data_IF_905105901199
#
_entry.id   IF_905105901199
#
_cell.length_a   1.000
_cell.length_b   1.000
_cell.length_c   1.000
_cell.angle_alpha   90.00
_cell.angle_beta   90.00
_cell.angle_gamma   90.00
#
_symmetry.space_group_name_H-M   'P 1'
#
loop_
_entity.id
_entity.type
_entity.pdbx_description
1 polymer ?
#
# COMPACT_ATOMS: atom_id res chain seq x y z
N UNK A 1 15.88 8.69 12.25
CA UNK A 1 15.64 9.47 11.28
C UNK A 1 14.63 8.43 10.58
N UNK A 2 13.88 9.41 9.87
CA UNK A 2 12.63 9.19 9.13
C UNK A 2 12.72 9.45 7.63
N UNK A 3 12.37 8.71 6.59
CA UNK A 3 12.12 9.33 5.40
C UNK A 3 11.36 9.76 5.23
N UNK A 4 10.17 9.84 5.70
CA UNK A 4 8.82 10.74 5.52
C UNK A 4 8.84 11.69 6.31
N UNK A 5 8.09 12.28 5.68
CA UNK A 5 7.56 13.65 6.85
C UNK A 5 6.59 13.71 7.97
N UNK A 6 6.04 11.87 8.35
CA UNK A 6 5.83 11.86 9.62
C UNK A 6 6.44 10.47 9.29
N UNK A 7 6.75 10.17 10.65
CA UNK A 7 7.07 8.97 11.12
C UNK A 7 6.13 7.75 11.64
N UNK A 8 6.06 6.92 12.02
CA UNK A 8 4.99 5.68 12.16
C UNK A 8 5.39 4.32 10.61
N UNK A 9 5.66 4.72 9.74
CA UNK A 9 5.88 3.80 8.69
C UNK A 9 4.89 3.39 8.33
N UNK A 10 4.55 2.01 7.77
CA UNK A 10 3.26 0.99 7.45
C UNK A 10 2.09 1.36 8.35
N UNK A 11 2.22 1.38 9.63
CA UNK A 11 1.45 2.18 10.60
C UNK A 11 0.17 3.28 9.86
N UNK A 12 1.25 4.14 9.02
CA UNK A 12 0.90 5.53 9.05
C UNK A 12 0.83 5.67 7.54
N UNK A 13 1.41 5.00 6.53
CA UNK A 13 1.00 4.95 5.61
C UNK A 13 0.23 4.04 4.04
N UNK A 14 0.99 2.80 4.84
CA UNK A 14 -0.05 1.84 4.56
C UNK A 14 -1.29 1.37 5.40
N UNK A 15 -1.77 1.26 6.58
CA UNK A 15 -3.05 0.46 6.86
C UNK A 15 -3.80 1.89 7.03
N UNK A 16 -4.64 1.17 6.85
CA UNK A 16 -6.31 2.46 6.69
C UNK A 16 -6.62 2.84 7.77
N UNK A 17 -6.87 3.92 7.76
CA UNK A 17 -7.76 4.81 9.03
C UNK A 17 -8.78 3.85 9.58
N UNK A 18 -9.72 3.37 8.78
CA UNK A 18 -10.63 2.29 9.50
C UNK A 18 -10.12 0.94 10.07
N UNK A 19 -8.47 0.46 9.82
CA UNK A 19 -8.12 -0.13 10.67
C UNK A 19 -7.24 0.18 11.33
N UNK A 20 -6.56 0.76 11.64
CA UNK A 20 -5.66 1.61 12.57
C UNK A 20 -6.03 3.34 12.85
N UNK A 21 -6.75 3.71 13.64
CA UNK A 21 -6.50 5.03 13.74
C UNK A 21 -4.86 5.93 13.72
N UNK A 22 -5.02 6.56 13.21
CA UNK A 22 -3.22 7.59 13.43
C UNK A 22 -3.58 8.59 14.68
N UNK A 23 -4.24 8.40 15.48
CA UNK A 23 -4.21 9.17 16.55
C UNK A 23 -3.33 8.49 17.50
N UNK A 24 -3.85 6.95 17.45
CA UNK A 24 -3.31 6.02 18.40
C UNK A 24 -1.56 5.91 18.01
N UNK A 25 -0.92 5.54 17.03
CA UNK A 25 0.07 5.96 16.54
C UNK A 25 0.71 7.30 16.95
N UNK A 26 0.09 8.08 16.53
CA UNK A 26 0.58 9.40 17.09
C UNK A 26 0.99 9.59 18.61
N UNK A 27 0.09 8.94 19.53
CA UNK A 27 -0.32 8.81 20.81
C UNK A 27 1.41 8.29 21.38
N UNK A 28 1.56 7.31 20.89
CA UNK A 28 2.89 6.24 20.60
C UNK A 28 4.24 6.97 20.56
N UNK A 29 4.26 7.60 19.17
CA UNK A 29 5.33 8.61 18.57
C UNK A 29 5.44 9.20 19.80
N UNK A 30 4.63 9.99 20.55
CA UNK A 30 4.61 11.30 21.38
C UNK A 30 5.41 10.69 23.08
N UNK A 31 4.93 9.43 23.16
CA UNK A 31 5.24 8.63 24.40
C UNK A 31 6.77 8.21 24.33
N UNK A 32 6.92 8.31 22.80
CA UNK A 32 8.50 8.09 22.63
C UNK A 32 9.56 9.37 22.70
N UNK A 33 8.73 10.67 21.86
CA UNK A 33 9.19 11.72 22.31
C UNK A 33 9.43 12.47 23.59
N UNK A 34 8.69 11.95 25.11
CA UNK A 34 8.66 12.22 26.00
C UNK A 34 10.05 11.80 26.73
N UNK A 35 9.74 10.01 26.54
CA UNK A 35 11.04 9.45 27.16
C UNK A 35 12.50 10.05 26.33
N UNK A 36 12.55 11.08 25.93
CA UNK A 36 13.74 11.26 25.55
C UNK A 36 14.52 11.23 23.34
N UNK A 37 13.49 10.36 22.93
CA UNK A 37 13.90 9.81 21.90
C UNK A 37 13.64 11.34 21.25
N UNK A 38 14.55 11.21 19.81
CA UNK A 38 14.79 12.56 18.94
C UNK A 38 14.87 12.04 17.75
N UNK A 39 13.39 12.51 17.12
CA UNK A 39 12.57 11.96 15.88
C UNK A 39 13.06 12.99 15.02
N UNK A 40 13.69 12.68 14.00
CA UNK A 40 13.95 13.48 12.81
C UNK A 40 13.82 13.15 11.76
N UNK A 41 12.83 13.86 10.72
CA UNK A 41 11.81 13.51 9.70
C UNK A 41 12.63 13.96 8.45
N UNK A 42 11.83 13.46 7.26
CA UNK A 42 12.62 14.13 5.88
C UNK A 42 13.97 13.55 5.81
N UNK A 43 14.80 12.64 6.46
CA UNK A 43 16.05 12.20 6.62
C UNK A 43 16.26 11.14 6.16
N UNK A 44 16.72 10.87 4.46
CA UNK A 44 16.71 9.83 4.26
C UNK A 44 18.54 9.11 4.71
N UNK A 45 19.01 8.31 5.03
CA UNK A 45 19.81 7.68 5.44
C UNK A 45 21.06 7.00 4.28
N UNK A 46 21.58 7.43 4.20
CA UNK A 46 22.37 7.01 3.05
C UNK A 46 22.63 7.92 1.86
N UNK A 47 21.54 9.28 1.87
CA UNK A 47 21.46 10.23 0.54
C UNK A 47 21.59 11.80 1.59
N UNK A 48 21.30 11.81 2.95
CA UNK A 48 21.12 13.05 3.37
C UNK A 48 22.21 12.87 4.15
N UNK A 49 22.71 11.12 5.03
CA UNK A 49 23.54 10.89 5.63
C UNK A 49 24.31 9.82 5.61
N UNK A 50 25.62 9.55 5.01
CA UNK A 50 25.83 7.81 5.33
C UNK A 50 26.18 7.73 6.69
N UNK A 51 25.73 6.50 6.93
CA UNK A 51 26.10 5.68 8.40
C UNK A 51 26.93 5.72 8.57
N UNK A 52 28.58 6.02 7.89
CA UNK A 52 29.63 6.11 8.09
C UNK A 52 30.06 7.84 8.93
N UNK A 53 29.38 8.37 8.04
CA UNK A 53 29.17 9.74 9.03
C UNK A 53 28.28 9.68 9.75
N UNK A 54 27.26 9.28 10.21
CA UNK A 54 26.50 9.32 11.58
C UNK A 54 27.49 8.79 12.55
N UNK A 55 28.66 7.40 12.21
CA UNK A 55 29.07 7.08 13.80
C UNK A 55 30.23 8.23 13.87
N UNK A 56 30.55 8.57 12.55
CA UNK A 56 32.13 9.02 12.87
C UNK A 56 32.01 10.89 13.17
N UNK A 57 31.00 10.86 12.65
CA UNK A 57 31.25 12.73 12.81
C UNK A 57 30.08 13.15 13.63
N UNK A 58 28.62 12.40 13.69
CA UNK A 58 27.73 12.73 14.30
C UNK A 58 27.57 12.42 15.62
N UNK A 59 28.71 11.60 16.26
CA UNK A 59 29.19 10.69 17.12
C UNK A 59 28.06 9.43 18.10
N UNK A 60 27.23 8.84 16.96
CA UNK A 60 26.57 8.13 17.19
C UNK A 60 27.35 6.72 17.95
N UNK A 61 27.27 5.79 18.31
CA UNK A 61 27.97 4.78 19.01
C UNK A 61 27.64 3.28 18.42
N UNK A 62 26.09 3.69 17.93
CA UNK A 62 25.52 2.51 17.46
C UNK A 62 24.59 2.54 16.25
N UNK A 63 24.43 1.83 15.38
CA UNK A 63 23.14 2.01 14.26
C UNK A 63 22.25 1.09 14.34
N UNK A 64 20.60 0.84 14.57
CA UNK A 64 19.70 0.27 13.83
C UNK A 64 19.36 0.21 12.64
N UNK A 65 19.21 -0.72 12.14
CA UNK A 65 18.44 -1.03 10.93
C UNK A 65 17.10 -1.10 11.06
N UNK A 66 16.09 -0.48 10.43
CA UNK A 66 15.00 -0.99 11.07
C UNK A 66 14.17 -0.44 9.80
N UNK A 67 14.32 -0.24 9.07
CA UNK A 67 13.39 0.40 7.51
C UNK A 67 12.18 -0.31 6.81
N UNK A 68 11.68 -1.76 7.53
CA UNK A 68 10.91 -2.24 6.46
C UNK A 68 11.03 -2.38 5.53
N UNK A 69 9.56 -2.94 4.91
CA UNK A 69 10.02 -3.59 3.73
C UNK A 69 8.88 -3.16 2.90
N UNK A 70 9.65 -1.41 2.23
CA UNK A 70 8.64 -0.69 1.54
C UNK A 70 8.42 -0.72 0.65
N UNK A 71 9.43 -1.34 -0.54
CA UNK A 71 9.73 -1.93 -1.73
C UNK A 71 8.22 -2.39 -2.02
N UNK A 72 7.78 -1.65 -3.50
CA UNK A 72 6.63 -2.65 -4.53
C UNK A 72 7.14 -4.08 -4.80
N UNK A 73 6.53 -4.99 -5.28
CA UNK A 73 7.11 -5.88 -6.07
C UNK A 73 6.32 -5.68 -7.14
N UNK A 74 6.58 -5.74 -8.27
CA UNK A 74 5.79 -5.67 -9.55
C UNK A 74 6.23 -7.14 -10.16
N UNK A 75 4.77 -7.18 -11.19
CA UNK A 75 4.64 -8.73 -11.97
C UNK A 75 5.34 -8.67 -12.64
N UNK A 76 5.89 -7.81 -13.23
CA UNK A 76 6.81 -7.96 -14.73
C UNK A 76 5.90 -8.01 -15.93
N UNK A 77 4.87 -7.99 -16.03
CA UNK A 77 3.82 -7.79 -17.05
C UNK A 77 3.74 -6.66 -17.84
N UNK A 78 3.42 -6.92 -18.87
CA UNK A 78 2.73 -5.59 -19.78
C UNK A 78 1.78 -4.80 -19.35
N UNK A 79 2.01 -3.08 -19.55
CA UNK A 79 1.33 -2.31 -19.21
C UNK A 79 1.35 -2.17 -17.61
N UNK A 80 2.50 -2.67 -17.12
CA UNK A 80 2.02 -1.77 -15.50
C UNK A 80 3.05 -0.33 -15.25
N UNK A 81 3.20 -0.08 -16.68
CA UNK A 81 3.65 1.04 -16.07
C UNK A 81 2.27 2.20 -16.95
N UNK A 82 1.15 2.38 -17.36
CA UNK A 82 0.01 2.73 -17.55
C UNK A 82 -0.47 3.40 -16.63
N UNK A 83 -0.79 4.45 -17.07
CA UNK A 83 -1.58 5.84 -16.13
C UNK A 83 -2.67 5.02 -15.78
N UNK A 84 -2.62 4.94 -14.28
CA UNK A 84 -3.86 4.52 -13.33
C UNK A 84 -3.41 2.74 -12.89
N UNK A 85 -2.83 2.74 -13.07
CA UNK A 85 -2.05 1.76 -12.49
C UNK A 85 -0.76 1.86 -11.50
N UNK A 86 -1.13 1.41 -10.58
CA UNK A 86 -0.13 1.59 -9.08
C UNK A 86 0.40 0.26 -8.43
N UNK A 87 1.29 0.86 -7.43
CA UNK A 87 1.74 -0.35 -6.26
C UNK A 87 0.75 -0.44 -5.55
N UNK A 88 0.23 -1.31 -4.37
CA UNK A 88 -0.40 -1.21 -3.33
C UNK A 88 0.20 -0.45 -2.33
N UNK A 89 0.93 -0.19 -2.06
CA UNK A 89 1.91 1.08 -1.10
C UNK A 89 2.06 2.48 -1.70
N UNK A 90 2.19 2.44 -3.29
CA UNK A 90 1.66 4.06 -3.82
C UNK A 90 0.17 4.33 -3.54
N UNK A 91 -0.81 3.45 -4.13
CA UNK A 91 -1.84 3.77 -3.64
C UNK A 91 -2.60 4.19 -2.44
N UNK A 92 -2.33 3.44 -0.94
CA UNK A 92 -1.94 3.36 -0.02
C UNK A 92 -1.38 4.71 0.62
N UNK A 93 -0.93 4.84 0.38
CA UNK A 93 0.04 5.96 0.58
C UNK A 93 -0.09 7.64 0.01
N UNK A 94 -0.85 7.44 -0.94
CA UNK A 94 -1.91 8.49 -1.22
C UNK A 94 -2.67 8.88 -0.19
N UNK A 95 -3.76 7.78 -0.04
CA UNK A 95 -4.57 7.79 0.18
C UNK A 95 -4.56 7.86 1.90
N UNK A 96 -3.32 7.49 2.89
CA UNK A 96 -3.71 7.33 4.06
C UNK A 96 -2.58 8.95 4.62
N UNK A 97 -1.21 8.88 3.85
CA UNK A 97 -0.24 9.41 4.62
C UNK A 97 -1.07 10.95 3.39
N UNK A 98 -0.98 10.88 2.87
CA UNK A 98 -0.96 12.50 1.89
C UNK A 98 -2.56 12.98 1.71
N UNK A 99 -3.01 12.03 2.41
CA UNK A 99 -5.05 12.13 2.29
C UNK A 99 -5.44 12.96 0.93
N UNK A 100 -4.72 12.02 -0.23
CA UNK A 100 -5.10 12.12 -1.62
C UNK A 100 -7.13 12.66 -1.99
N UNK A 101 -7.72 12.08 -1.01
CA UNK A 101 -9.00 12.00 -0.90
C UNK A 101 -9.48 13.74 -0.87
N UNK A 102 -8.93 14.34 -0.42
CA UNK A 102 -9.00 15.40 -0.13
C UNK A 102 -8.14 16.68 -0.99
N UNK A 103 -7.82 16.17 -1.97
CA UNK A 103 -6.87 16.91 -2.93
C UNK A 103 -7.91 18.45 -3.51
N UNK A 104 -6.90 19.26 -3.74
CA UNK A 104 -7.43 20.71 -4.16
C UNK A 104 -8.08 21.54 -2.66
N UNK A 105 -8.42 20.86 -1.49
CA UNK A 105 -8.91 21.40 -0.30
C UNK A 105 -7.89 21.20 1.48
N UNK A 106 -7.35 20.38 1.17
CA UNK A 106 -6.48 20.20 2.14
C UNK A 106 -5.24 19.28 1.67
N UNK A 107 -5.24 18.82 0.98
CA UNK A 107 -4.14 18.30 -0.10
C UNK A 107 -3.62 18.48 -1.19
N UNK A 108 -2.56 18.41 -1.39
CA UNK A 108 -1.47 18.59 -3.01
C UNK A 108 -1.35 17.14 -3.90
N UNK A 109 -1.97 16.39 -3.08
CA UNK A 109 -1.74 15.13 -3.60
C UNK A 109 -2.84 14.30 -4.20
N UNK A 110 -2.71 14.23 -5.72
CA UNK A 110 -4.02 13.91 -6.02
C UNK A 110 -4.14 12.17 -6.37
N UNK A 111 -5.12 11.55 -6.57
CA UNK A 111 -5.19 9.95 -6.58
C UNK A 111 -6.67 9.96 -7.51
N UNK A 112 -6.28 8.57 -8.48
CA UNK A 112 -7.40 8.32 -9.26
C UNK A 112 -8.85 7.93 -8.92
N UNK A 113 -9.82 8.65 -8.70
CA UNK A 113 -11.30 8.33 -8.38
C UNK A 113 -11.49 7.17 -9.63
N UNK A 114 -11.49 6.17 -9.75
CA UNK A 114 -11.81 5.39 -10.83
C UNK A 114 -13.49 4.25 -10.40
N UNK A 115 -14.44 4.12 -11.18
CA UNK A 115 -15.50 3.94 -10.94
C UNK A 115 -15.25 1.95 -10.95
N UNK A 116 -14.54 1.86 -11.37
CA UNK A 116 -14.00 0.21 -11.47
C UNK A 116 -12.66 0.18 -11.18
N UNK A 117 -12.08 -0.25 -10.04
CA UNK A 117 -10.52 -1.26 -9.72
C UNK A 117 -10.63 -2.13 -9.53
N UNK A 118 -9.29 -2.47 -9.86
CA UNK A 118 -9.03 -4.12 -9.81
C UNK A 118 -7.49 -4.17 -8.92
N UNK A 119 -7.87 -4.94 -7.52
CA UNK A 119 -6.84 -5.22 -7.12
C UNK A 119 -5.77 -6.85 -7.15
N UNK A 120 -5.26 -6.76 -7.39
CA UNK A 120 -4.13 -8.48 -7.62
C UNK A 120 -3.47 -8.52 -6.13
N UNK A 121 -4.10 -9.13 -5.40
CA UNK A 121 -3.65 -10.03 -4.67
C UNK A 121 -4.20 -10.75 -3.01
N UNK A 122 -3.42 -11.23 -2.20
CA UNK A 122 -4.13 -12.29 -1.60
C UNK A 122 -4.18 -11.78 -0.03
N UNK A 123 -3.34 -11.01 -0.23
CA UNK A 123 -2.68 -10.47 0.96
C UNK A 123 -3.33 -9.64 2.30
N UNK A 124 -2.96 -8.96 3.29
CA UNK A 124 -4.16 -7.84 4.24
C UNK A 124 -3.74 -6.45 3.34
N UNK A 125 -2.73 -6.44 2.48
CA UNK A 125 -2.51 -4.83 1.77
C UNK A 125 -3.16 -4.65 0.86
N UNK A 126 -3.86 -6.43 -0.37
CA UNK A 126 -4.48 -5.97 -1.21
C UNK A 126 -5.93 -5.93 -0.43
N UNK A 127 -6.45 -6.62 0.74
CA UNK A 127 -7.18 -6.20 1.24
C UNK A 127 -8.19 -4.68 1.70
N UNK A 128 -6.95 -4.07 2.28
CA UNK A 128 -6.66 -2.50 2.92
C UNK A 128 -6.85 -1.60 1.41
N UNK A 129 -6.39 -2.40 0.24
CA UNK A 129 -6.43 -1.18 -0.98
C UNK A 129 -7.78 -1.25 -1.54
N UNK A 130 -8.45 -2.49 -1.88
CA UNK A 130 -10.03 -3.03 -1.97
C UNK A 130 -11.07 -2.28 -1.36
N UNK A 131 -10.68 -2.62 -0.08
CA UNK A 131 -11.52 -1.67 1.16
C UNK A 131 -11.78 -0.14 0.69
N UNK A 132 -10.04 0.52 0.70
CA UNK A 132 -10.07 1.74 0.35
C UNK A 132 -10.22 1.96 -0.82
N UNK A 133 -10.50 1.43 -2.30
CA UNK A 133 -10.73 1.85 -3.26
C UNK A 133 -12.69 1.96 -3.44
N UNK A 134 -13.22 0.82 -2.36
CA UNK A 134 -14.73 1.05 -2.03
C UNK A 134 -15.57 2.40 -1.07
N UNK A 135 -14.21 2.73 -0.25
CA UNK A 135 -14.42 3.93 0.73
C UNK A 135 -14.19 5.23 -0.31
N UNK A 136 -13.14 5.04 -1.51
CA UNK A 136 -13.38 6.34 -2.12
C UNK A 136 -14.20 6.35 -3.13
N UNK A 137 -15.39 5.61 -3.32
CA UNK A 137 -16.20 5.61 -4.18
C UNK A 137 -16.22 5.02 -5.51
N UNK A 138 -15.55 4.14 -5.35
CA UNK A 138 -15.14 3.14 -7.22
C UNK A 138 -17.01 2.09 -6.62
N UNK A 139 -17.28 2.22 -7.84
CA UNK A 139 -18.55 1.37 -7.98
C UNK A 139 -19.03 0.20 -8.30
N UNK A 140 -17.17 -0.68 -8.67
CA UNK A 140 -17.16 -1.82 -8.07
C UNK A 140 -15.31 -2.08 -8.05
N UNK A 141 -15.33 -2.93 -7.25
CA UNK A 141 -14.11 -3.76 -6.87
C UNK A 141 -13.93 -4.74 -7.44
N UNK A 142 -12.61 -5.71 -8.15
CA UNK A 142 -12.64 -6.47 -7.85
C UNK A 142 -10.81 -6.91 -7.30
N UNK A 143 -11.16 -8.21 -6.60
CA UNK A 143 -9.85 -8.85 -6.07
C UNK A 143 -9.38 -10.05 -7.01
N UNK A 144 -8.24 -10.16 -7.44
CA UNK A 144 -7.83 -10.60 -8.32
C UNK A 144 -6.85 -11.87 -8.04
N UNK A 145 -6.87 -12.91 -7.24
CA UNK A 145 -6.16 -14.07 -6.63
C UNK A 145 -5.91 -15.03 -7.53
N UNK A 146 -4.36 -16.02 -7.84
CA UNK A 146 -4.34 -16.62 -8.46
C UNK A 146 -4.51 -18.17 -7.30
N UNK A 147 -4.86 -18.42 -6.95
CA UNK A 147 -5.08 -19.27 -5.34
C UNK A 147 -6.78 -19.24 -5.36
N UNK A 148 -7.08 -20.31 -4.38
CA UNK A 148 -8.12 -20.40 -3.64
C UNK A 148 -8.47 -19.19 -2.58
N UNK A 149 -9.39 -19.09 -1.90
CA UNK A 149 -9.69 -18.64 -0.68
C UNK A 149 -8.92 -18.63 0.53
N UNK A 150 -9.20 -20.14 0.56
CA UNK A 150 -8.22 -21.00 1.62
C UNK A 150 -6.96 -20.76 1.80
N UNK A 151 -5.71 -20.23 0.58
CA UNK A 151 -4.73 -20.26 0.74
C UNK A 151 -4.32 -18.66 1.05
N UNK A 152 -5.53 -17.46 1.14
CA UNK A 152 -4.95 -16.48 1.03
C UNK A 152 -4.04 -15.80 2.59
N UNK A 153 -3.47 -15.04 2.46
CA UNK A 153 -2.46 -14.75 3.79
C UNK A 153 -3.36 -13.27 4.45
N UNK A 154 -4.27 -13.15 3.91
CA UNK A 154 -4.98 -12.18 4.42
C UNK A 154 -5.86 -12.75 5.76
N UNK A 155 -5.42 -11.76 6.69
CA UNK A 155 -6.20 -12.37 8.33
C UNK A 155 -7.83 -12.80 7.75
N UNK A 156 -8.72 -13.78 8.33
CA UNK A 156 -9.84 -14.28 7.70
C UNK A 156 -10.93 -12.73 8.05
N UNK A 157 -10.73 -12.08 9.13
CA UNK A 157 -11.77 -11.23 9.45
C UNK A 157 -11.83 -10.01 8.05
N UNK A 158 -10.25 -9.93 7.45
CA UNK A 158 -10.00 -8.77 6.44
C UNK A 158 -10.85 -9.43 5.34
N UNK A 159 -10.81 -10.49 5.15
CA UNK A 159 -11.40 -11.03 3.55
C UNK A 159 -12.63 -11.23 4.10
N UNK A 160 -13.42 -11.05 5.28
CA UNK A 160 -14.67 -11.14 5.44
C UNK A 160 -15.30 -9.79 5.47
N UNK A 161 -14.50 -8.61 5.85
CA UNK A 161 -15.02 -7.16 6.09
C UNK A 161 -15.30 -6.63 4.53
N UNK A 162 -14.04 -6.97 3.98
CA UNK A 162 -14.24 -7.10 2.23
C UNK A 162 -14.97 -7.66 1.44
N UNK A 163 -15.32 -8.62 1.43
CA UNK A 163 -16.83 -9.44 1.11
C UNK A 163 -18.34 -8.23 1.29
N UNK A 164 -18.18 -8.20 2.77
CA UNK A 164 -18.86 -7.32 3.48
C UNK A 164 -18.99 -6.00 2.43
N UNK A 165 -18.28 -5.03 2.65
CA UNK A 165 -18.09 -4.18 1.53
C UNK A 165 -18.36 -4.30 0.21
N UNK A 166 -18.64 -4.99 -0.26
CA UNK A 166 -19.04 -5.05 -1.81
C UNK A 166 -18.10 -5.47 -2.33
N UNK A 167 -16.60 -6.17 -2.09
CA UNK A 167 -15.59 -6.40 -3.07
C UNK A 167 -15.96 -7.67 -3.88
N UNK A 168 -15.60 -7.84 -5.04
CA UNK A 168 -16.26 -9.04 -5.68
C UNK A 168 -14.66 -9.72 -5.98
N UNK A 169 -14.60 -11.25 -5.49
CA UNK A 169 -13.12 -11.75 -5.69
C UNK A 169 -13.07 -12.67 -6.97
N UNK A 170 -12.33 -12.66 -7.32
CA UNK A 170 -11.83 -13.34 -8.82
C UNK A 170 -11.10 -14.31 -8.20
N UNK A 171 -10.90 -15.39 -8.20
CA UNK A 171 -10.15 -16.46 -7.39
C UNK A 171 -9.67 -17.34 -8.13
N UNK A 172 -8.50 -17.83 -8.24
CA UNK A 172 -7.84 -18.75 -9.39
C UNK A 172 -7.64 -17.61 -10.94
N UNK A 173 -7.33 -16.89 -10.88
CA UNK A 173 -6.78 -16.06 -11.53
C UNK A 173 -5.51 -15.05 -11.48
N UNK A 174 -4.82 -14.80 -12.21
CA UNK A 174 -3.86 -14.07 -12.28
C UNK A 174 -3.64 -13.39 -13.56
N UNK A 175 -2.91 -12.30 -13.59
CA UNK A 175 -2.93 -11.01 -14.50
C UNK A 175 -2.12 -11.61 -15.56
N UNK A 176 -2.44 -11.31 -17.12
CA UNK A 176 -1.41 -12.26 -17.68
C UNK A 176 -0.24 -10.39 -18.72
N UNK A 177 -1.31 -9.51 -18.71
CA UNK A 177 -1.22 -7.96 -18.97
C UNK A 177 -2.14 -7.18 -18.68
N UNK A 178 -1.78 -6.11 -18.96
CA UNK A 178 -2.92 -4.77 -18.67
C UNK A 178 -2.67 -4.07 -20.46
N UNK A 179 -3.82 -3.77 -20.33
CA UNK A 179 -4.56 -3.02 -21.53
C UNK A 179 -4.54 -1.77 -21.33
N UNK A 180 -3.84 -0.76 -21.96
CA UNK A 180 -4.17 0.56 -21.94
C UNK A 180 -4.82 1.09 -23.59
N UNK A 181 -5.77 2.39 -23.12
CA UNK A 181 -6.02 3.07 -24.81
C UNK A 181 -4.71 3.81 -25.31
N UNK A 182 -5.71 4.36 -26.50
CA UNK A 182 -4.48 5.27 -27.19
C UNK A 182 -3.53 6.47 -26.49
N UNK A 183 -4.01 6.59 -25.70
CA UNK A 183 -3.90 7.65 -24.02
C UNK A 183 -2.53 7.02 -23.20
N UNK A 184 -3.01 6.06 -23.35
CA UNK A 184 -1.75 5.40 -22.15
C UNK A 184 -2.77 5.06 -20.78
N UNK A 185 -3.90 5.19 -21.01
CA UNK A 185 -4.71 5.05 -19.67
C UNK A 185 -5.47 3.56 -19.75
N UNK A 186 -4.92 2.62 -18.25
CA UNK A 186 -5.77 1.42 -18.14
C UNK A 186 -7.07 1.46 -18.48
N UNK A 187 -7.73 0.40 -19.24
CA UNK A 187 -8.94 0.31 -19.40
C UNK A 187 -9.51 -0.94 -19.32
N UNK A 188 -8.31 -1.94 -19.20
CA UNK A 188 -8.37 -3.49 -19.14
C UNK A 188 -7.25 -4.18 -18.32
N UNK A 189 -7.56 -5.56 -17.85
CA UNK A 189 -6.72 -6.04 -17.71
C UNK A 189 -7.30 -7.79 -18.08
N UNK A 190 -6.05 -8.40 -18.71
CA UNK A 190 -6.28 -9.54 -19.08
C UNK A 190 -5.45 -10.82 -18.08
N UNK A 191 -6.36 -11.79 -17.75
CA UNK A 191 -6.24 -12.66 -17.06
C UNK A 191 -5.91 -13.71 -17.42
N UNK A 192 -5.00 -14.50 -16.78
CA UNK A 192 -5.61 -16.50 -16.64
C UNK A 192 -6.18 -16.79 -16.25
N UNK A 193 -7.05 -18.02 -16.17
CA UNK A 193 -7.78 -18.19 -15.12
C UNK A 193 -7.27 -19.78 -15.05
N UNK A 194 -7.32 -20.16 -13.67
CA UNK A 194 -6.92 -21.95 -13.33
C UNK A 194 -8.08 -22.64 -13.30
N UNK A 195 -7.52 -24.04 -13.36
CA UNK A 195 -8.07 -25.25 -12.54
C UNK A 195 -7.88 -25.96 -11.72
N UNK A 196 -8.22 -26.04 -10.44
CA UNK A 196 -7.40 -27.15 -9.57
C UNK A 196 -7.17 -28.34 -10.32
N UNK A 197 -6.11 -29.09 -10.12
CA UNK A 197 -6.08 -30.34 -10.68
C UNK A 197 -5.91 -31.30 -9.36
N UNK A 198 -5.32 -32.47 -9.28
CA UNK A 198 -5.15 -33.66 -8.37
C UNK A 198 -4.33 -33.13 -7.35
N UNK A 199 -4.43 -33.30 -6.38
CA UNK A 199 -3.49 -32.99 -5.33
C UNK A 199 -1.80 -33.27 -5.87
N UNK A 200 -0.54 -33.01 -5.46
CA UNK A 200 0.88 -33.27 -5.51
C UNK A 200 1.13 -34.61 -4.48
#
# INVERSE_FOLDING_TARGET
FEAFHKPGGVMVYGIPEFRLPKAIVQKEIDTLKQMGVKIVTNFIVGRTRTIEQLMNEDGFDAVYIGVGAGLPSFMDIQGESLVGVYSANEYLTRANLMKAYDFGVGADTPIAMSKRVAVVGGGNVAMDSARTAVRLGAEKVYLIYRRTEQEMPARVEEVHHAKQEGVEFHLLQSPKRIIGDDKGQVVAVECLRYELGEPD
#
